data_IF_708519986778
#
_entry.id   IF_708519986778
#
_cell.length_a   1.000
_cell.length_b   1.000
_cell.length_c   1.000
_cell.angle_alpha   90.00
_cell.angle_beta   90.00
_cell.angle_gamma   90.00
#
_symmetry.space_group_name_H-M   'P 1'
#
loop_
_entity.id
_entity.type
_entity.pdbx_description
1 polymer ?
#
# COMPACT_ATOMS: atom_id res chain seq x y z
N UNK A 1 6.64 16.46 -28.23
CA UNK A 1 7.39 17.46 -26.47
C UNK A 1 7.64 16.24 -25.88
N UNK A 2 8.94 15.77 -25.33
CA UNK A 2 9.71 15.14 -25.10
C UNK A 2 8.95 14.01 -24.24
N UNK A 3 8.64 12.50 -25.15
CA UNK A 3 7.78 11.39 -24.07
C UNK A 3 8.68 10.67 -23.25
N UNK A 4 9.77 10.86 -22.30
CA UNK A 4 10.66 10.35 -21.72
C UNK A 4 11.79 11.37 -21.01
N UNK A 5 11.42 12.44 -20.62
CA UNK A 5 11.52 13.13 -19.99
C UNK A 5 13.41 12.45 -18.90
N UNK A 6 12.71 11.51 -18.43
CA UNK A 6 13.17 11.26 -16.89
C UNK A 6 14.05 9.75 -17.37
N UNK A 7 13.77 9.03 -18.88
CA UNK A 7 14.36 7.58 -18.69
C UNK A 7 14.66 7.47 -19.83
N UNK A 8 15.86 7.03 -20.43
CA UNK A 8 16.44 6.55 -21.58
C UNK A 8 16.57 5.87 -22.05
N UNK A 9 16.83 5.54 -23.54
CA UNK A 9 16.63 3.98 -23.86
C UNK A 9 17.55 3.23 -23.36
N UNK A 10 19.02 4.03 -23.19
CA UNK A 10 19.99 3.19 -22.36
C UNK A 10 19.62 2.58 -20.78
N UNK A 11 18.84 3.15 -20.38
CA UNK A 11 18.36 2.73 -19.14
C UNK A 11 17.26 1.66 -19.25
N UNK A 12 16.69 2.09 -20.39
CA UNK A 12 15.41 0.95 -20.95
C UNK A 12 16.08 -0.35 -20.80
N UNK A 13 17.37 -0.36 -21.69
CA UNK A 13 17.61 -1.82 -21.82
C UNK A 13 18.58 -2.13 -20.99
N UNK A 14 19.51 -1.81 -19.94
CA UNK A 14 19.66 -2.24 -18.22
C UNK A 14 18.65 -2.80 -17.57
N UNK A 15 17.25 -1.40 -17.44
CA UNK A 15 16.03 -1.97 -16.78
C UNK A 15 15.78 -3.45 -17.14
N UNK A 16 15.77 -3.94 -18.80
CA UNK A 16 14.84 -4.93 -19.20
C UNK A 16 16.23 -6.23 -19.00
N UNK A 17 17.64 -6.24 -18.92
CA UNK A 17 18.33 -7.12 -18.81
C UNK A 17 18.31 -7.39 -17.43
N UNK A 18 18.05 -6.61 -16.67
CA UNK A 18 17.92 -6.96 -15.37
C UNK A 18 16.70 -7.63 -14.78
N UNK A 19 15.44 -7.01 -15.40
CA UNK A 19 14.27 -7.69 -14.91
C UNK A 19 13.88 -8.66 -15.54
N UNK A 20 14.03 -8.66 -17.23
CA UNK A 20 13.52 -9.53 -17.83
C UNK A 20 12.75 -8.13 -18.98
N UNK A 21 12.63 -8.55 -20.10
CA UNK A 21 12.03 -7.48 -21.58
C UNK A 21 10.59 -7.92 -20.92
N UNK A 22 10.08 -9.08 -21.15
CA UNK A 22 8.75 -8.57 -20.11
C UNK A 22 7.98 -8.20 -19.62
N UNK A 23 8.86 -7.57 -18.15
CA UNK A 23 8.55 -7.29 -17.45
C UNK A 23 8.93 -5.74 -16.85
N UNK A 24 9.04 -4.82 -18.08
CA UNK A 24 9.49 -3.30 -18.47
C UNK A 24 7.92 -3.19 -19.29
N UNK A 25 7.42 -2.37 -18.49
CA UNK A 25 6.40 -1.87 -19.34
C UNK A 25 6.19 -0.34 -19.69
N UNK A 26 5.86 0.26 -20.55
CA UNK A 26 6.23 1.79 -21.10
C UNK A 26 4.32 2.61 -20.64
N UNK A 27 4.51 3.32 -20.74
CA UNK A 27 3.37 4.33 -20.68
C UNK A 27 2.03 3.49 -19.88
N UNK A 28 2.16 2.50 -19.15
CA UNK A 28 1.45 1.72 -18.22
C UNK A 28 0.33 2.32 -17.68
N UNK A 29 -1.00 2.12 -17.97
CA UNK A 29 -2.19 2.37 -17.09
C UNK A 29 -2.14 2.59 -15.38
N UNK A 30 -2.19 2.85 -14.00
CA UNK A 30 -1.88 3.22 -12.65
C UNK A 30 -3.17 2.47 -12.48
N UNK A 31 -4.36 2.67 -13.51
CA UNK A 31 -5.72 1.71 -12.75
C UNK A 31 -6.03 0.81 -12.82
N UNK A 32 -4.83 -0.30 -13.37
CA UNK A 32 -4.75 -1.63 -13.87
C UNK A 32 -3.76 -2.18 -12.32
N UNK A 33 -3.74 -1.28 -11.74
CA UNK A 33 -2.49 -1.27 -10.24
C UNK A 33 -2.90 -1.04 -9.51
N UNK A 34 -4.05 0.06 -9.16
CA UNK A 34 -4.36 0.08 -7.98
C UNK A 34 -5.96 -0.37 -7.75
N UNK A 35 -6.25 -0.71 -6.23
CA UNK A 35 -7.98 -1.42 -5.52
C UNK A 35 -8.75 -0.46 -6.34
N UNK A 36 -8.38 0.91 -6.27
CA UNK A 36 -9.31 2.47 -6.14
C UNK A 36 -9.83 2.19 -8.35
N UNK A 37 -8.96 1.10 -9.14
CA UNK A 37 -9.24 1.42 -10.18
C UNK A 37 -9.09 3.14 -10.92
N UNK A 38 -8.29 3.50 -10.41
CA UNK A 38 -8.03 5.12 -10.44
C UNK A 38 -6.38 5.08 -11.00
N UNK A 39 -6.04 5.75 -11.96
CA UNK A 39 -4.34 6.44 -11.93
C UNK A 39 -4.46 6.41 -13.58
N UNK A 40 -3.48 7.41 -13.90
CA UNK A 40 -3.23 7.68 -15.22
C UNK A 40 -1.50 6.71 -15.86
N UNK A 41 -0.99 6.71 -16.97
CA UNK A 41 0.06 6.47 -17.38
C UNK A 41 1.30 6.23 -16.34
N UNK A 42 2.25 5.30 -15.87
CA UNK A 42 3.20 5.63 -15.68
C UNK A 42 4.02 5.24 -16.97
N UNK A 43 5.19 6.48 -16.99
CA UNK A 43 6.25 6.07 -17.43
C UNK A 43 6.97 5.15 -18.04
N UNK A 44 7.34 4.16 -16.99
CA UNK A 44 7.65 2.75 -16.92
C UNK A 44 7.47 2.43 -15.37
N UNK A 45 6.87 1.02 -16.04
CA UNK A 45 6.65 0.28 -14.54
C UNK A 45 7.62 -1.16 -14.77
N UNK A 46 8.03 -1.35 -14.04
CA UNK A 46 9.01 -2.51 -13.73
C UNK A 46 8.76 -3.50 -12.68
N UNK A 47 8.31 -4.82 -12.78
CA UNK A 47 8.33 -6.08 -11.92
C UNK A 47 9.55 -6.92 -11.59
N UNK A 48 10.49 -6.83 -10.94
CA UNK A 48 11.84 -7.44 -10.49
C UNK A 48 10.94 -8.67 -9.95
N UNK A 49 11.77 -9.89 -9.91
CA UNK A 49 11.16 -11.09 -9.86
C UNK A 49 12.39 -11.58 -8.68
N UNK A 50 13.29 -11.61 -7.83
CA UNK A 50 14.17 -11.65 -7.22
C UNK A 50 14.93 -10.02 -6.30
N UNK A 51 15.46 -10.21 -5.24
CA UNK A 51 15.96 -9.39 -4.24
C UNK A 51 16.85 -8.72 -4.99
N UNK A 52 17.91 -9.49 -5.72
CA UNK A 52 19.41 -9.06 -6.49
C UNK A 52 18.34 -7.99 -7.58
N UNK A 53 17.41 -8.83 -8.46
CA UNK A 53 16.97 -7.65 -9.62
C UNK A 53 16.10 -6.45 -9.12
N UNK A 54 15.80 -6.29 -7.69
CA UNK A 54 15.21 -4.95 -7.23
C UNK A 54 16.09 -4.07 -7.03
N UNK A 55 17.02 -4.69 -6.29
CA UNK A 55 18.78 -4.21 -5.91
C UNK A 55 19.27 -3.08 -7.21
N UNK A 56 19.41 -4.28 -8.60
CA UNK A 56 20.11 -3.35 -9.61
C UNK A 56 19.06 -2.44 -10.39
N UNK A 57 17.64 -2.82 -10.09
CA UNK A 57 16.50 -1.71 -10.76
C UNK A 57 17.05 -0.43 -9.66
N UNK A 58 16.58 -0.75 -8.89
CA UNK A 58 16.62 0.14 -7.51
C UNK A 58 18.42 1.09 -8.30
N UNK A 59 19.05 0.66 -8.03
CA UNK A 59 20.80 1.11 -7.95
C UNK A 59 20.85 1.97 -9.52
N UNK A 60 20.10 1.72 -10.52
CA UNK A 60 20.27 1.82 -11.92
C UNK A 60 19.29 3.61 -12.11
N UNK A 61 18.02 3.33 -11.48
CA UNK A 61 17.37 4.10 -11.59
C UNK A 61 17.81 5.50 -10.27
N UNK A 62 18.93 4.97 -9.54
CA UNK A 62 19.10 6.15 -8.40
C UNK A 62 20.33 6.49 -9.02
N UNK A 63 21.38 5.90 -9.60
CA UNK A 63 22.56 6.20 -10.34
C UNK A 63 22.20 7.59 -11.58
N UNK A 64 20.67 7.33 -12.44
CA UNK A 64 20.77 8.21 -13.14
C UNK A 64 20.10 9.19 -12.82
N UNK A 65 19.98 9.25 -11.46
CA UNK A 65 18.68 10.54 -11.45
C UNK A 65 17.15 10.37 -11.66
N UNK A 66 16.67 9.13 -11.67
CA UNK A 66 15.52 8.88 -11.82
C UNK A 66 14.64 8.95 -10.92
N UNK A 67 13.19 9.17 -11.20
CA UNK A 67 12.50 9.83 -9.66
C UNK A 67 11.91 8.15 -10.13
N UNK A 68 11.67 7.14 -8.77
CA UNK A 68 11.38 5.83 -8.49
C UNK A 68 10.37 6.06 -7.44
N UNK A 69 9.15 5.15 -7.66
CA UNK A 69 7.57 4.65 -6.76
C UNK A 69 7.57 3.44 -6.59
N UNK A 70 7.53 3.14 -5.71
CA UNK A 70 7.26 1.95 -4.98
C UNK A 70 6.04 1.77 -4.92
N UNK A 71 5.37 0.63 -5.64
CA UNK A 71 3.94 0.27 -5.62
C UNK A 71 3.65 -0.83 -5.08
N UNK A 72 2.80 -1.70 -4.40
CA UNK A 72 2.29 -2.68 -3.79
C UNK A 72 1.16 -3.43 -4.47
N UNK A 73 0.13 -3.58 -3.51
CA UNK A 73 -1.23 -3.86 -4.06
C UNK A 73 -2.18 -2.37 -4.69
N UNK A 74 -1.40 -1.36 -4.58
CA UNK A 74 -1.98 -0.14 -4.79
C UNK A 74 -3.26 0.14 -4.09
N UNK A 75 -3.71 -0.35 -3.09
CA UNK A 75 -4.82 -0.45 -2.36
C UNK A 75 -5.17 0.80 -1.08
N UNK A 76 -3.94 1.51 -1.22
CA UNK A 76 -4.17 3.36 -0.18
C UNK A 76 -3.81 4.44 -1.27
N UNK A 77 -3.55 3.95 -2.41
CA UNK A 77 -3.14 4.94 -3.44
C UNK A 77 -4.35 5.96 -4.27
N UNK A 78 -4.43 6.93 -4.63
CA UNK A 78 -4.90 7.79 -5.41
C UNK A 78 -3.97 8.12 -6.38
N UNK A 79 -3.72 7.43 -7.47
CA UNK A 79 -2.24 8.04 -8.87
C UNK A 79 -3.45 9.33 -9.65
N UNK A 80 -2.59 10.47 -9.45
CA UNK A 80 -3.77 11.37 -10.75
C UNK A 80 -3.56 10.96 -12.26
N UNK A 81 -4.60 11.57 -12.91
CA UNK A 81 -4.89 11.71 -13.89
C UNK A 81 -3.88 11.30 -15.18
N UNK A 82 -2.46 12.26 -14.80
CA UNK A 82 -1.54 12.34 -15.87
C UNK A 82 -0.64 11.06 -15.45
N UNK A 83 -0.57 10.21 -14.30
CA UNK A 83 -0.29 9.16 -13.85
C UNK A 83 1.26 9.78 -13.47
N UNK A 84 2.42 8.91 -13.51
CA UNK A 84 3.51 8.63 -12.48
C UNK A 84 4.74 9.16 -13.45
N UNK A 85 5.71 10.02 -13.49
CA UNK A 85 6.52 10.27 -14.01
C UNK A 85 7.99 9.40 -13.32
N UNK A 86 9.01 9.09 -14.53
CA UNK A 86 10.43 7.97 -13.60
C UNK A 86 9.71 7.19 -13.98
N UNK A 87 10.23 5.88 -12.72
CA UNK A 87 10.04 4.33 -12.91
C UNK A 87 8.79 4.11 -11.71
N UNK A 88 8.51 3.31 -12.31
CA UNK A 88 7.12 2.49 -10.92
C UNK A 88 8.01 1.28 -10.65
N UNK A 89 8.14 1.25 -9.69
CA UNK A 89 8.60 -0.31 -9.23
C UNK A 89 7.52 -1.18 -8.93
N UNK A 90 6.94 -2.30 -9.28
CA UNK A 90 5.48 -2.62 -8.64
C UNK A 90 5.85 -4.48 -7.76
N UNK A 91 5.87 -4.43 -6.81
CA UNK A 91 6.41 -5.60 -5.90
C UNK A 91 4.57 -6.49 -5.37
N UNK A 92 4.56 -7.06 -6.06
CA UNK A 92 2.64 -7.86 -6.04
C UNK A 92 3.39 -9.52 -5.76
N UNK A 93 2.44 -9.87 -6.90
CA UNK A 93 2.81 -11.57 -7.31
C UNK A 93 3.97 -12.00 -7.46
N UNK A 94 4.58 -11.03 -8.18
CA UNK A 94 5.80 -10.94 -8.78
C UNK A 94 6.72 -11.19 -7.97
N UNK A 95 6.67 -10.85 -6.53
CA UNK A 95 7.77 -10.77 -5.18
C UNK A 95 7.37 -11.38 -4.07
N UNK A 96 6.75 -12.27 -4.09
CA UNK A 96 5.75 -12.94 -3.00
C UNK A 96 6.06 -13.83 -1.89
N UNK A 97 7.43 -14.82 -2.06
CA UNK A 97 8.12 -15.70 -1.24
C UNK A 97 7.72 -15.39 -0.03
N UNK A 98 6.77 -16.66 0.50
CA UNK A 98 6.25 -16.53 1.78
C UNK A 98 7.22 -18.00 2.51
N UNK A 99 8.18 -18.14 3.81
CA UNK A 99 8.78 -18.89 4.34
C UNK A 99 8.28 -19.00 5.82
N UNK A 100 7.76 -20.32 6.23
CA UNK A 100 7.38 -20.13 7.53
C UNK A 100 8.61 -21.35 8.29
N UNK A 101 8.95 -20.56 9.67
CA UNK A 101 9.86 -20.96 10.38
C UNK A 101 8.89 -21.83 11.57
N UNK A 102 8.15 -22.67 11.80
CA UNK A 102 7.59 -23.15 12.90
C UNK A 102 8.10 -23.60 14.30
N UNK A 103 9.32 -23.87 14.11
CA UNK A 103 10.07 -24.33 15.35
C UNK A 103 10.52 -22.58 16.16
N UNK A 104 10.23 -21.98 15.45
CA UNK A 104 10.73 -20.36 16.03
C UNK A 104 9.80 -19.58 15.99
N UNK A 105 8.54 -20.29 15.47
CA UNK A 105 7.40 -19.20 15.72
C UNK A 105 7.48 -18.11 14.75
N UNK A 106 7.90 -17.92 13.54
CA UNK A 106 8.85 -17.38 12.65
C UNK A 106 7.90 -17.35 11.45
N UNK A 107 7.77 -16.31 10.16
CA UNK A 107 7.03 -15.97 9.24
C UNK A 107 7.95 -14.94 8.59
N UNK A 108 8.64 -15.18 7.45
CA UNK A 108 9.36 -14.10 6.48
C UNK A 108 8.38 -14.07 5.09
N UNK A 109 8.19 -13.33 4.80
CA UNK A 109 7.55 -12.67 3.95
C UNK A 109 8.64 -11.73 2.87
N UNK A 110 8.59 -11.71 1.55
CA UNK A 110 8.74 -10.86 0.55
C UNK A 110 7.73 -9.63 0.65
N UNK A 111 8.59 -8.51 0.42
CA UNK A 111 7.78 -7.06 0.42
C UNK A 111 6.10 -6.99 -0.86
N UNK A 112 6.22 -8.07 -1.62
CA UNK A 112 4.98 -8.60 -2.42
C UNK A 112 3.73 -9.32 -2.44
N UNK A 113 4.54 -9.83 -0.90
CA UNK A 113 3.24 -10.98 -0.50
C UNK A 113 1.76 -10.11 0.07
N UNK A 114 0.75 -10.81 -0.02
CA UNK A 114 -0.37 -10.44 0.62
C UNK A 114 -0.69 -10.82 2.02
N UNK A 115 -0.67 -9.54 2.91
CA UNK A 115 -1.01 -10.06 4.58
C UNK A 115 -1.87 -11.10 4.64
N UNK A 116 -2.79 -10.94 3.81
CA UNK A 116 -3.66 -12.73 3.70
C UNK A 116 -2.95 -13.46 3.83
N UNK A 117 -2.17 -13.64 2.70
CA UNK A 117 -1.23 -15.12 2.53
C UNK A 117 -0.39 -15.37 3.18
N UNK A 118 0.19 -14.78 4.09
CA UNK A 118 1.14 -14.68 4.94
C UNK A 118 0.50 -14.71 6.00
N UNK A 119 -0.71 -14.34 6.31
CA UNK A 119 -1.77 -15.20 7.76
C UNK A 119 -1.99 -15.93 7.46
N UNK A 120 -2.52 -16.59 6.59
CA UNK A 120 -2.78 -18.20 6.21
C UNK A 120 -1.79 -19.26 6.18
N UNK A 121 -0.28 -18.62 5.66
CA UNK A 121 0.85 -19.58 6.07
C UNK A 121 1.09 -19.85 7.57
N UNK A 122 0.80 -18.64 7.91
CA UNK A 122 0.75 -18.79 9.59
C UNK A 122 0.20 -19.45 10.35
N UNK A 123 -1.49 -19.60 10.12
CA UNK A 123 -2.36 -20.11 10.88
C UNK A 123 -1.83 -21.89 10.33
N UNK A 124 -1.74 -21.95 8.81
CA UNK A 124 -1.60 -23.88 8.39
C UNK A 124 -0.62 -24.15 9.70
N UNK A 125 0.06 -23.55 10.11
CA UNK A 125 1.00 -24.12 10.80
C UNK A 125 0.73 -23.51 12.36
N UNK A 126 -0.44 -23.00 12.72
CA UNK A 126 -0.69 -23.41 14.14
C UNK A 126 0.25 -21.52 14.87
N UNK A 127 0.24 -20.47 14.15
CA UNK A 127 0.77 -19.37 14.62
C UNK A 127 -0.22 -18.13 14.31
N UNK A 128 -0.40 -18.05 15.26
CA UNK A 128 -1.06 -16.86 15.64
C UNK A 128 -0.15 -15.08 15.73
N UNK A 129 -1.38 -14.17 15.75
CA UNK A 129 -0.69 -12.59 15.68
C UNK A 129 -0.95 -12.05 14.66
N UNK A 130 -1.31 -12.95 13.21
CA UNK A 130 -1.98 -12.13 12.15
C UNK A 130 -2.86 -11.87 11.67
N UNK A 131 -4.32 -12.16 12.61
CA UNK A 131 -5.68 -12.26 12.59
C UNK A 131 -5.95 -11.41 12.28
N UNK A 132 -5.84 -9.98 13.05
CA UNK A 132 -6.18 -8.67 13.13
C UNK A 132 -6.02 -8.35 11.74
N UNK A 133 -4.82 -8.81 11.03
CA UNK A 133 -4.54 -8.19 9.29
C UNK A 133 -4.58 -8.66 8.40
N UNK A 134 -5.38 -9.83 8.47
CA UNK A 134 -5.42 -11.26 7.56
C UNK A 134 -6.32 -10.38 6.46
N UNK A 135 -7.33 -9.38 7.05
CA UNK A 135 -8.58 -8.88 5.87
C UNK A 135 -7.84 -7.57 4.97
N UNK A 136 -7.22 -7.27 5.84
CA UNK A 136 -6.01 -6.06 5.28
C UNK A 136 -5.56 -6.06 3.49
N UNK A 137 -6.16 -5.59 2.60
CA UNK A 137 -5.34 -5.81 1.02
C UNK A 137 -4.34 -4.87 0.99
N UNK A 138 -3.26 -5.24 1.71
CA UNK A 138 -2.09 -4.68 1.26
C UNK A 138 -0.69 -5.85 1.21
N UNK A 139 0.19 -5.70 0.46
CA UNK A 139 1.62 -6.10 0.56
C UNK A 139 2.24 -6.09 1.93
N UNK A 140 3.32 -7.04 2.58
CA UNK A 140 3.89 -6.86 3.53
C UNK A 140 4.79 -5.24 3.54
N UNK A 141 5.47 -5.22 1.90
CA UNK A 141 6.02 -3.55 1.83
C UNK A 141 5.18 -2.43 2.38
N UNK A 142 3.91 -2.72 1.67
CA UNK A 142 2.65 -1.52 2.22
C UNK A 142 2.86 -1.75 3.46
N UNK A 143 2.56 -2.72 4.32
CA UNK A 143 1.91 -3.35 5.25
C UNK A 143 3.11 -2.06 6.59
N UNK A 144 4.56 -2.68 6.31
CA UNK A 144 5.43 -1.96 6.84
C UNK A 144 5.61 -0.67 6.75
N UNK A 145 5.78 0.05 5.42
CA UNK A 145 5.25 1.45 5.02
C UNK A 145 4.59 2.01 5.67
N UNK A 146 3.24 1.62 5.92
CA UNK A 146 2.13 2.17 6.57
C UNK A 146 1.93 1.89 8.04
N UNK A 147 2.55 0.98 8.59
CA UNK A 147 2.54 0.33 10.10
C UNK A 147 0.56 -0.20 9.93
N UNK A 148 0.80 -0.92 9.05
CA UNK A 148 -1.04 -1.17 8.43
C UNK A 148 -1.56 -1.81 9.46
N UNK A 149 -3.04 -1.28 10.27
CA UNK A 149 -3.58 -1.86 11.25
C UNK A 149 -4.96 -2.18 11.43
N UNK A 150 -5.74 -2.92 11.72
CA UNK A 150 -7.32 -3.36 11.78
C UNK A 150 -7.62 -4.00 13.51
N UNK A 151 -8.51 -3.45 13.59
CA UNK A 151 -8.73 -4.02 15.47
C UNK A 151 -8.08 -4.35 16.43
N UNK A 152 -7.32 -3.18 16.01
CA UNK A 152 -6.19 -2.81 17.51
C UNK A 152 -5.03 -3.82 17.32
N UNK A 153 -5.12 -4.24 16.09
CA UNK A 153 -4.12 -4.80 15.65
C UNK A 153 -3.78 -4.08 14.89
N UNK A 154 -1.92 -4.19 15.02
CA UNK A 154 -0.74 -3.65 13.37
C UNK A 154 0.56 -4.73 13.68
N UNK A 155 0.73 -4.32 12.00
CA UNK A 155 1.74 -5.14 11.47
C UNK A 155 3.12 -4.85 12.60
N UNK A 156 3.14 -3.78 13.15
CA UNK A 156 4.37 -3.74 14.32
C UNK A 156 4.34 -4.16 15.46
N UNK A 157 3.30 -4.77 15.78
CA UNK A 157 3.19 -5.63 17.00
C UNK A 157 3.79 -7.36 16.62
N UNK A 158 3.30 -7.59 15.88
CA UNK A 158 4.71 -9.18 15.37
C UNK A 158 5.31 -8.89 14.51
N UNK A 159 6.08 -7.59 14.41
CA UNK A 159 6.82 -7.19 13.70
C UNK A 159 8.61 -7.36 14.04
N UNK A 160 9.55 -8.77 13.55
CA UNK A 160 10.38 -8.45 14.88
C UNK A 160 11.45 -7.89 13.45
N UNK A 161 11.71 -7.93 12.09
CA UNK A 161 12.74 -7.54 11.61
C UNK A 161 12.15 -7.11 10.12
N UNK A 162 12.77 -5.97 9.68
CA UNK A 162 12.87 -5.81 8.24
C UNK A 162 14.10 -5.58 7.12
N UNK A 163 13.96 -6.51 5.96
CA UNK A 163 15.15 -6.06 5.32
C UNK A 163 14.88 -4.81 4.59
N UNK A 164 15.43 -3.92 4.34
CA UNK A 164 15.10 -3.01 3.09
C UNK A 164 16.50 -2.77 2.26
N UNK A 165 15.91 -1.97 1.51
CA UNK A 165 17.08 -1.30 0.73
C UNK A 165 16.93 -0.09 1.20
N UNK A 166 18.25 0.77 0.97
CA UNK A 166 18.20 2.21 1.71
C UNK A 166 19.09 3.02 0.24
N UNK A 167 18.59 4.03 0.14
CA UNK A 167 19.13 4.15 -0.95
C UNK A 167 20.13 5.20 -1.00
N UNK A 168 21.18 5.69 -1.61
CA UNK A 168 22.25 6.24 -1.65
C UNK A 168 21.91 7.43 -1.50
N UNK A 169 22.64 8.70 -0.91
CA UNK A 169 22.48 9.97 -0.97
C UNK A 169 23.12 10.88 -2.16
N UNK A 170 24.30 10.01 -2.45
CA UNK A 170 25.06 10.36 -3.49
C UNK A 170 25.35 10.32 -4.72
N UNK A 171 24.09 9.85 -5.37
CA UNK A 171 24.29 8.66 -6.71
C UNK A 171 24.94 7.54 -6.74
N UNK A 172 25.28 7.00 -5.91
CA UNK A 172 25.65 5.42 -5.73
C UNK A 172 25.18 4.13 -5.45
N UNK A 173 25.26 3.22 -5.78
CA UNK A 173 24.70 1.72 -4.96
C UNK A 173 24.35 2.15 -3.49
N UNK A 174 22.67 1.49 -3.56
CA UNK A 174 22.68 1.64 -2.13
C UNK A 174 23.12 0.76 -1.78
N UNK A 175 22.22 0.39 -0.15
CA UNK A 175 22.88 -0.72 0.72
C UNK A 175 21.88 -1.34 1.17
N UNK A 176 21.87 -2.86 1.40
CA UNK A 176 20.91 -3.75 1.80
C UNK A 176 21.03 -3.62 3.48
N UNK A 177 19.99 -3.39 4.34
CA UNK A 177 20.12 -3.43 5.71
C UNK A 177 19.39 -4.26 6.41
N UNK A 178 19.56 -5.12 7.29
CA UNK A 178 18.24 -5.10 8.45
C UNK A 178 17.93 -4.25 9.58
N UNK A 179 16.99 -4.01 9.55
CA UNK A 179 16.27 -3.62 10.87
C UNK A 179 15.58 -4.13 11.71
N UNK A 180 15.35 -3.79 13.11
CA UNK A 180 14.64 -4.60 13.95
C UNK A 180 13.58 -3.74 14.38
N UNK A 181 12.22 -4.01 14.45
CA UNK A 181 11.30 -3.31 14.62
C UNK A 181 11.24 -2.25 15.77
N UNK A 182 12.10 -1.83 16.31
CA UNK A 182 12.41 -0.80 17.48
C UNK A 182 12.99 0.04 16.65
N UNK A 183 13.48 -0.26 15.67
CA UNK A 183 14.51 0.99 14.93
C UNK A 183 13.75 1.69 13.84
N UNK A 184 12.19 1.11 13.65
CA UNK A 184 11.40 1.85 12.84
C UNK A 184 10.67 2.68 13.15
N UNK A 185 10.78 2.87 14.58
CA UNK A 185 10.03 4.30 14.99
C UNK A 185 8.39 4.21 14.68
N UNK A 186 7.74 2.48 14.59
CA UNK A 186 6.56 2.54 14.06
C UNK A 186 5.52 3.63 15.02
N UNK A 187 4.62 4.01 14.50
CA UNK A 187 3.51 4.67 15.34
C UNK A 187 2.06 4.84 14.59
N UNK A 188 0.65 5.17 14.40
CA UNK A 188 -0.25 5.34 13.81
C UNK A 188 -0.05 5.91 12.43
N UNK A 189 0.08 5.25 11.75
CA UNK A 189 -0.34 5.42 10.01
C UNK A 189 1.55 5.67 9.86
N UNK A 190 2.34 5.34 10.41
CA UNK A 190 3.85 6.26 11.11
C UNK A 190 4.90 5.10 10.92
N UNK A 191 5.91 5.05 9.77
CA UNK A 191 6.78 4.14 10.04
C UNK A 191 8.05 5.36 9.28
N UNK A 192 9.26 4.62 9.99
CA UNK A 192 10.69 5.24 9.23
C UNK A 192 11.06 4.47 8.06
N UNK A 193 10.32 3.39 7.70
CA UNK A 193 10.29 3.22 6.10
C UNK A 193 10.07 4.21 5.28
N UNK A 194 8.82 4.63 5.91
CA UNK A 194 8.05 6.20 5.03
C UNK A 194 9.04 7.12 4.78
N UNK A 195 9.32 7.38 6.49
CA UNK A 195 10.07 9.00 6.84
C UNK A 195 11.70 9.11 6.09
N UNK A 196 12.11 7.69 6.31
CA UNK A 196 13.24 8.04 5.72
C UNK A 196 13.75 7.23 4.10
N UNK A 197 12.57 6.73 3.44
CA UNK A 197 12.23 6.70 2.30
C UNK A 197 12.56 5.35 2.02
N UNK A 198 13.25 4.39 2.71
CA UNK A 198 13.26 2.82 2.88
C UNK A 198 12.91 1.85 1.86
N UNK A 199 13.29 1.10 1.06
CA UNK A 199 12.38 -0.03 0.66
C UNK A 199 12.37 -1.03 1.07
N UNK A 200 11.42 -1.68 1.63
CA UNK A 200 11.16 -3.11 2.08
C UNK A 200 11.69 -4.06 0.81
N UNK A 201 12.71 -4.74 1.41
CA UNK A 201 12.49 -6.42 0.59
C UNK A 201 11.73 -7.56 1.02
N UNK A 202 11.98 -7.71 2.27
CA UNK A 202 11.40 -8.43 3.42
C UNK A 202 11.19 -8.25 4.63
N UNK A 203 9.95 -9.16 5.48
CA UNK A 203 9.97 -8.78 6.49
C UNK A 203 9.57 -10.14 7.79
N UNK A 204 10.14 -10.15 8.82
CA UNK A 204 10.06 -11.13 9.27
C UNK A 204 9.17 -11.00 10.65
N UNK A 205 8.00 -11.29 10.62
CA UNK A 205 6.80 -11.66 11.81
C UNK A 205 7.42 -12.80 13.15
N UNK A 206 6.96 -12.33 14.27
CA UNK A 206 7.24 -13.30 15.27
C UNK A 206 5.99 -13.39 15.90
N UNK A 207 5.02 -14.74 16.06
CA UNK A 207 4.43 -15.37 16.04
C UNK A 207 4.34 -15.89 17.28
N UNK A 208 3.23 -16.46 18.16
CA UNK A 208 2.64 -17.27 19.18
C UNK A 208 1.64 -18.45 18.68
N UNK A 209 2.50 -19.73 18.98
CA UNK A 209 2.32 -21.05 18.68
C UNK A 209 0.08 -21.20 19.86
N UNK A 210 -0.27 -21.30 18.74
CA UNK A 210 -1.97 -21.48 18.40
C UNK A 210 -3.08 -22.65 18.41
N UNK A 211 -4.06 -22.87 18.80
CA UNK A 211 -4.31 -24.16 18.18
C UNK A 211 -5.28 -23.02 16.41
N UNK A 212 -5.28 -24.11 15.45
CA UNK A 212 -5.19 -23.77 14.20
C UNK A 212 -6.79 -23.52 13.78
N UNK A 213 -7.86 -24.05 15.07
CA UNK A 213 -8.97 -23.72 15.07
C UNK A 213 -9.66 -22.72 15.85
N UNK A 214 -8.42 -22.20 16.50
CA UNK A 214 -8.84 -20.85 16.95
C UNK A 214 -8.30 -19.37 16.27
N UNK A 215 -7.51 -19.33 15.87
CA UNK A 215 -6.85 -18.65 14.62
C UNK A 215 -7.70 -18.65 13.70
N UNK A 216 -8.20 -19.62 13.04
CA UNK A 216 -9.34 -19.43 11.76
C UNK A 216 -10.66 -18.78 11.94
N UNK A 217 -10.60 -19.18 13.75
CA UNK A 217 -12.05 -18.57 13.79
C UNK A 217 -12.12 -17.34 14.05
N UNK A 218 -11.07 -16.83 14.55
CA UNK A 218 -10.78 -15.22 15.02
C UNK A 218 -10.53 -14.67 13.60
N UNK A 219 -10.30 -15.12 12.49
CA UNK A 219 -9.92 -14.72 10.75
C UNK A 219 -11.12 -14.58 10.36
N UNK A 220 -12.29 -15.33 11.17
CA UNK A 220 -13.73 -15.53 10.22
C UNK A 220 -14.44 -14.70 11.27
N UNK A 221 -13.79 -14.43 12.18
CA UNK A 221 -15.04 -12.75 12.93
C UNK A 221 -14.51 -12.03 12.52
N UNK A 222 -12.84 -11.68 12.11
CA UNK A 222 -12.74 -10.22 11.65
C UNK A 222 -13.49 -9.53 10.41
N UNK A 223 -13.10 -10.95 9.18
CA UNK A 223 -13.91 -10.85 8.25
C UNK A 223 -15.34 -10.58 7.99
N UNK A 224 -16.07 -11.22 8.79
CA UNK A 224 -17.49 -11.31 9.19
C UNK A 224 -17.76 -9.60 9.36
N UNK A 225 -17.11 -8.88 10.53
CA UNK A 225 -17.29 -7.39 11.19
C UNK A 225 -16.90 -6.60 9.88
N UNK A 226 -16.01 -6.84 8.79
CA UNK A 226 -15.30 -6.06 7.53
C UNK A 226 -16.48 -5.94 6.63
N UNK A 227 -17.02 -7.21 6.03
CA UNK A 227 -17.56 -7.46 5.28
C UNK A 227 -19.31 -7.27 5.42
N UNK A 228 -19.89 -6.46 6.54
CA UNK A 228 -20.73 -5.89 7.55
C UNK A 228 -20.83 -4.43 7.30
N UNK A 229 -19.15 -4.12 7.63
CA UNK A 229 -18.91 -2.50 7.46
C UNK A 229 -18.52 -1.54 6.70
N UNK A 230 -17.83 -2.75 5.66
CA UNK A 230 -17.05 -1.88 4.27
C UNK A 230 -17.43 -2.47 2.67
N UNK A 231 -17.37 -1.43 1.82
CA UNK A 231 -18.05 -1.84 0.78
C UNK A 231 -16.99 -2.65 -0.24
N UNK A 232 -16.74 -4.19 0.56
CA UNK A 232 -15.56 -4.44 -0.07
C UNK A 232 -15.93 -4.77 -1.76
N UNK A 233 -17.46 -5.19 -2.29
CA UNK A 233 -17.68 -5.30 -3.45
C UNK A 233 -17.31 -3.99 -4.37
N UNK A 234 -16.95 -2.98 -4.23
CA UNK A 234 -16.47 -1.40 -4.76
C UNK A 234 -15.24 -1.19 -4.95
N UNK A 235 -14.52 -0.82 -5.90
CA UNK A 235 -13.21 -0.13 -5.97
C UNK A 235 -13.21 0.70 -4.98
N UNK A 236 -11.49 0.89 -4.36
CA UNK A 236 -12.22 2.05 -3.40
C UNK A 236 -10.51 2.12 -2.76
N UNK A 237 -9.83 3.02 -2.20
CA UNK A 237 -7.91 3.12 -1.64
C UNK A 237 -8.39 3.19 0.02
N UNK A 238 -9.40 2.28 0.63
CA UNK A 238 -9.40 2.36 2.19
C UNK A 238 -10.17 3.42 2.50
N UNK A 239 -9.86 3.73 4.07
CA UNK A 239 -10.75 4.76 4.32
C UNK A 239 -9.76 6.33 3.57
N UNK A 240 -10.81 7.00 3.44
CA UNK A 240 -10.61 8.15 2.54
C UNK A 240 -9.83 9.37 3.74
N UNK A 241 -9.85 9.40 4.14
CA UNK A 241 -9.66 10.31 5.60
C UNK A 241 -9.14 9.11 7.51
N UNK A 242 -7.93 10.11 7.99
CA UNK A 242 -7.17 9.74 9.23
C UNK A 242 -8.11 9.99 10.17
N UNK A 243 -8.35 9.46 11.44
CA UNK A 243 -9.29 9.58 12.18
C UNK A 243 -8.75 10.92 13.09
N UNK A 244 -10.35 12.02 12.84
CA UNK A 244 -9.82 13.16 13.88
C UNK A 244 -9.87 12.92 15.27
N UNK A 245 -9.33 13.41 16.14
CA UNK A 245 -9.29 13.39 17.20
C UNK A 245 -10.45 13.41 18.20
N UNK A 246 -11.06 12.35 19.17
CA UNK A 246 -12.38 12.49 19.47
C UNK A 246 -13.15 12.43 18.84
N UNK A 247 -13.38 11.83 17.57
CA UNK A 247 -14.48 11.61 16.30
C UNK A 247 -13.91 10.53 15.76
N UNK A 248 -15.02 10.17 15.18
CA UNK A 248 -15.14 9.13 13.52
C UNK A 248 -15.41 9.89 12.33
N UNK A 249 -14.56 9.81 11.72
CA UNK A 249 -14.80 10.85 9.92
C UNK A 249 -16.07 10.34 9.58
N UNK A 250 -15.75 8.62 9.37
CA UNK A 250 -17.09 8.39 8.35
C UNK A 250 -18.09 9.04 9.05
N UNK A 251 -18.91 8.91 10.69
CA UNK A 251 -19.58 9.06 11.65
C UNK A 251 -19.92 10.58 11.14
N UNK A 252 -18.75 11.69 11.27
CA UNK A 252 -18.74 13.11 10.79
C UNK A 252 -19.22 13.29 9.20
N UNK A 253 -19.20 12.64 8.03
CA UNK A 253 -19.26 12.86 7.05
C UNK A 253 -20.97 12.44 7.00
N UNK A 254 -21.46 10.85 7.53
CA UNK A 254 -23.07 10.63 7.79
C UNK A 254 -23.77 11.70 7.88
N UNK A 255 -23.40 12.71 9.30
CA UNK A 255 -24.10 13.36 9.83
C UNK A 255 -23.99 14.78 9.25
N UNK A 256 -23.26 15.16 8.43
CA UNK A 256 -22.93 16.18 7.55
C UNK A 256 -23.87 16.28 6.51
N UNK A 257 -24.87 14.63 6.24
CA UNK A 257 -25.66 14.33 5.07
C UNK A 257 -25.07 13.59 3.75
N UNK A 258 -23.68 13.72 4.01
CA UNK A 258 -23.04 13.21 2.56
C UNK A 258 -22.83 12.04 2.15
N UNK A 259 -23.64 10.87 2.30
CA UNK A 259 -23.49 9.60 2.29
C UNK A 259 -24.91 9.81 0.63
N UNK A 260 -23.62 9.03 0.41
CA UNK A 260 -24.28 8.26 -1.42
C UNK A 260 -23.73 9.86 -2.09
N UNK A 261 -23.15 10.94 -1.70
CA UNK A 261 -22.52 12.30 -1.97
C UNK A 261 -21.76 12.24 -3.14
N UNK A 262 -22.05 12.75 -4.32
CA UNK A 262 -21.15 12.18 -5.55
C UNK A 262 -20.54 13.58 -6.54
N UNK A 263 -19.27 13.08 -7.10
CA UNK A 263 -18.32 14.10 -7.90
C UNK A 263 -18.08 13.25 -9.56
N UNK A 264 -18.55 13.39 -10.10
CA UNK A 264 -18.33 12.54 -11.22
C UNK A 264 -18.64 11.06 -10.89
N UNK A 265 -17.80 10.18 -10.98
CA UNK A 265 -18.10 8.95 -11.00
C UNK A 265 -17.42 8.36 -9.60
N UNK A 266 -16.96 9.35 -9.01
CA UNK A 266 -16.28 9.26 -7.52
C UNK A 266 -17.62 9.22 -6.25
N UNK A 267 -17.96 8.83 -5.35
CA UNK A 267 -18.99 8.56 -4.61
C UNK A 267 -18.19 8.45 -2.85
N UNK A 268 -19.37 9.29 -2.18
CA UNK A 268 -19.55 8.54 -0.55
C UNK A 268 -20.30 7.67 -0.15
N UNK A 269 -19.53 5.93 -0.29
CA UNK A 269 -19.81 5.16 0.03
C UNK A 269 -21.67 4.92 0.57
N UNK A 270 -22.36 4.66 0.23
CA UNK A 270 -23.62 4.25 1.44
C UNK A 270 -23.53 3.49 2.14
N UNK A 271 -22.55 2.23 2.38
CA UNK A 271 -22.03 1.37 3.61
C UNK A 271 -21.24 2.15 4.58
N UNK A 272 -20.62 2.28 4.15
CA UNK A 272 -19.63 3.60 4.96
C UNK A 272 -19.23 4.54 4.47
N UNK A 273 -19.43 5.55 4.78
CA UNK A 273 -19.35 7.30 4.70
C UNK A 273 -17.78 7.62 4.68
N UNK A 274 -16.81 6.66 5.53
CA UNK A 274 -15.79 7.15 5.40
C UNK A 274 -14.92 6.64 4.26
N UNK A 275 -15.28 6.05 3.35
CA UNK A 275 -14.63 5.63 2.11
C UNK A 275 -15.39 6.29 1.01
N UNK A 276 -14.32 6.54 -0.09
CA UNK A 276 -14.72 7.20 -1.13
C UNK A 276 -14.47 5.75 -2.25
N UNK A 277 -15.84 5.29 -3.17
CA UNK A 277 -15.81 4.49 -4.24
C UNK A 277 -15.97 4.94 -5.32
N UNK A 278 -15.03 4.46 -5.92
CA UNK A 278 -15.43 4.23 -7.54
C UNK A 278 -16.29 3.57 -7.99
N UNK A 279 -17.31 4.56 -8.69
CA UNK A 279 -18.80 3.17 -9.08
C UNK A 279 -18.47 2.97 -10.47
N UNK A 280 -17.78 3.51 -11.32
CA UNK A 280 -17.05 3.32 -13.18
C UNK A 280 -16.26 3.42 -13.64
N UNK A 281 -16.21 4.84 -13.76
CA UNK A 281 -15.35 5.47 -14.30
C UNK A 281 -14.88 6.63 -13.74
N UNK A 282 -14.59 6.81 -12.49
CA UNK A 282 -14.41 7.64 -11.49
C UNK A 282 -12.91 8.14 -12.01
N UNK A 283 -12.34 9.65 -12.57
CA UNK A 283 -10.89 10.36 -12.23
C UNK A 283 -10.41 10.23 -11.30
N UNK A 284 -8.89 10.89 -11.13
CA UNK A 284 -8.48 11.28 -9.72
C UNK A 284 -8.84 12.46 -9.55
N UNK A 285 -9.17 13.56 -10.69
CA UNK A 285 -10.08 14.78 -10.40
C UNK A 285 -11.39 14.30 -9.54
N UNK A 286 -12.18 13.50 -10.13
CA UNK A 286 -13.41 13.19 -9.22
C UNK A 286 -13.26 12.72 -7.51
N UNK A 287 -12.38 12.11 -7.58
CA UNK A 287 -12.15 12.19 -6.02
C UNK A 287 -12.07 13.11 -5.33
N UNK A 288 -10.16 13.97 -6.16
CA UNK A 288 -9.88 14.97 -5.08
C UNK A 288 -11.30 16.10 -4.82
N UNK A 289 -11.89 16.16 -5.84
CA UNK A 289 -13.09 17.28 -6.00
C UNK A 289 -14.12 16.77 -4.63
N UNK A 290 -14.09 15.36 -4.76
CA UNK A 290 -15.08 14.76 -3.87
C UNK A 290 -14.59 15.23 -2.00
N UNK A 291 -13.37 14.69 -2.14
CA UNK A 291 -12.56 15.07 -1.03
C UNK A 291 -13.29 16.55 -0.38
N UNK A 292 -12.12 17.44 -1.10
CA UNK A 292 -12.78 19.22 -0.88
C UNK A 292 -13.70 18.98 -0.52
N UNK A 293 -14.78 18.30 -1.44
CA UNK A 293 -16.36 19.15 -0.76
C UNK A 293 -16.99 18.36 0.63
N UNK A 294 -16.32 16.95 0.98
CA UNK A 294 -16.29 16.38 1.95
C UNK A 294 -15.51 17.12 2.94
N UNK A 295 -14.32 17.65 2.86
CA UNK A 295 -13.99 18.52 3.95
C UNK A 295 -14.26 20.13 4.26
N UNK A 296 -14.86 20.39 3.38
CA UNK A 296 -15.73 22.12 3.29
C UNK A 296 -17.15 21.26 4.03
N UNK A 297 -17.71 20.94 3.89
CA UNK A 297 -18.95 20.47 4.82
C UNK A 297 -18.79 20.13 6.25
N UNK A 298 -17.66 19.40 6.00
CA UNK A 298 -17.45 18.79 7.73
C UNK A 298 -16.96 19.48 8.46
N UNK A 299 -15.86 20.75 7.87
CA UNK A 299 -15.62 22.04 8.44
C UNK A 299 -16.71 23.06 8.83
N UNK A 300 -17.65 23.06 8.06
CA UNK A 300 -18.29 24.44 8.05
C UNK A 300 -19.29 23.41 9.42
N UNK A 301 -19.88 22.48 9.36
CA UNK A 301 -21.26 22.06 10.32
C UNK A 301 -20.05 21.44 11.57
N UNK A 302 -19.00 21.43 11.46
CA UNK A 302 -18.83 20.58 12.82
C UNK A 302 -17.24 21.02 13.36
N UNK A 303 -16.70 22.14 12.34
CA UNK A 303 -15.33 22.71 12.76
C UNK A 303 -13.76 21.96 12.95
N UNK A 304 -14.36 20.53 12.54
CA UNK A 304 -13.50 19.66 12.62
C UNK A 304 -12.71 19.86 10.80
N UNK A 305 -11.24 19.52 10.84
CA UNK A 305 -10.07 19.55 9.70
C UNK A 305 -10.08 17.30 9.39
N UNK A 306 -10.82 17.36 8.50
CA UNK A 306 -10.33 16.28 7.69
C UNK A 306 -9.27 16.06 6.89
N UNK A 307 -8.21 15.31 7.45
CA UNK A 307 -7.16 14.91 6.60
C UNK A 307 -6.78 13.78 6.18
N UNK A 308 -6.65 13.82 4.64
CA UNK A 308 -6.57 12.26 3.69
C UNK A 308 -5.71 11.56 4.80
N UNK A 309 -6.26 10.27 4.30
CA UNK A 309 -5.35 8.66 4.72
C UNK A 309 -4.59 8.16 2.91
N UNK A 310 -5.81 8.20 2.17
CA UNK A 310 -5.13 7.84 1.19
C UNK A 310 -4.13 8.76 0.51
N UNK A 311 -3.21 8.21 -0.10
CA UNK A 311 -1.53 8.98 -0.08
C UNK A 311 -1.92 8.76 -2.11
N UNK A 312 -2.00 10.45 -1.99
CA UNK A 312 -2.00 10.83 -3.18
C UNK A 312 -0.84 10.81 -3.92
N UNK A 313 -0.52 10.50 -5.25
CA UNK A 313 0.58 10.06 -6.09
C UNK A 313 0.76 10.77 -7.36
N UNK A 314 1.36 10.90 -8.28
CA UNK A 314 1.86 11.29 -9.51
C UNK A 314 1.12 12.57 -9.65
N UNK A 315 1.04 13.14 -10.68
CA UNK A 315 0.31 14.47 -11.76
C UNK A 315 -1.29 14.42 -11.69
N UNK A 316 -1.59 14.93 -11.03
CA UNK A 316 -3.32 15.20 -10.71
C UNK A 316 -3.75 16.42 -12.04
#
# INVERSE_FOLDING_TARGET
>A
MHEHEYVSEEMLCVLAQVAGEDNVLMTEPMREHTTFKIGGPADVLVTPRTADALVRVLDTCYAGGVPVTIVGNGSDLLVGDRGIRGVVVLLRDNFAGIEVDAPHWRVTAEAGALLRDVALAAADQGLSGMEPLWGIPATVGGACFMNAGAYDGTTGEVLEFVRVYVPSKHGNRGSVVTLEARDLNLGYRKSRVHDDGLIVISATFKLSPASEGMIRAAMDDYQRRREEKQPLEMASAGSTFKRPEGYFAGKLIMDAGLRGACVGDAQVSEKHCGFVVNTGRASAKDVLGLIEHVQGEVKSQFGVDLEPEVRMIGEF
#
